data_IF_599020774911
#
_entry.id   IF_599020774911
#
_cell.length_a   1.000
_cell.length_b   1.000
_cell.length_c   1.000
_cell.angle_alpha   90.00
_cell.angle_beta   90.00
_cell.angle_gamma   90.00
#
_symmetry.space_group_name_H-M   'P 1'
#
loop_
_entity.id
_entity.type
_entity.pdbx_description
1 polymer ?
#
# COMPACT_ATOMS: atom_id res chain seq x y z
N UNK A 1 11.43 -11.12 4.33
CA UNK A 1 12.57 -12.32 4.61
C UNK A 1 11.69 -13.33 5.48
N UNK A 2 12.58 -14.03 5.79
CA UNK A 2 12.86 -14.69 7.32
C UNK A 2 13.51 -13.45 8.41
N UNK A 3 13.01 -14.26 9.83
CA UNK A 3 13.72 -13.23 10.62
C UNK A 3 15.06 -13.00 10.39
N UNK A 4 15.91 -12.23 10.68
CA UNK A 4 16.96 -11.40 10.47
C UNK A 4 17.76 -11.19 11.41
N UNK A 5 18.99 -11.68 11.68
CA UNK A 5 20.04 -11.75 13.09
C UNK A 5 20.59 -10.67 13.30
N UNK A 6 21.28 -10.13 14.57
CA UNK A 6 21.26 -8.91 15.18
C UNK A 6 22.45 -8.47 14.47
N UNK A 7 23.13 -9.17 14.14
CA UNK A 7 24.24 -8.72 12.88
C UNK A 7 23.95 -7.84 11.89
N UNK A 8 22.84 -8.81 10.97
CA UNK A 8 22.59 -7.74 10.08
C UNK A 8 21.33 -6.71 10.33
N UNK A 9 20.88 -6.49 10.79
CA UNK A 9 19.52 -5.44 11.41
C UNK A 9 20.30 -4.44 11.73
N UNK A 10 21.58 -4.53 12.41
CA UNK A 10 22.66 -3.06 13.13
C UNK A 10 22.96 -2.50 11.37
N UNK A 11 23.36 -3.17 10.53
CA UNK A 11 23.74 -2.46 9.24
C UNK A 11 22.26 -2.16 8.27
N UNK A 12 21.13 -2.92 8.64
CA UNK A 12 20.02 -2.32 7.55
C UNK A 12 19.19 -1.80 8.72
N UNK A 13 18.86 -0.72 8.33
CA UNK A 13 17.91 0.20 8.85
C UNK A 13 18.45 0.44 10.25
N UNK A 14 19.35 0.30 11.18
CA UNK A 14 19.99 0.14 12.25
C UNK A 14 18.76 1.36 13.51
N UNK A 15 18.14 1.83 12.93
CA UNK A 15 17.26 3.33 13.78
C UNK A 15 15.58 2.66 13.90
N UNK A 16 16.00 1.30 13.24
CA UNK A 16 14.51 0.51 13.20
C UNK A 16 13.33 1.70 12.58
N UNK A 17 13.62 2.62 11.31
CA UNK A 17 13.00 3.26 10.65
C UNK A 17 12.19 2.47 9.76
N UNK A 18 11.22 2.97 8.72
CA UNK A 18 11.22 2.69 7.29
C UNK A 18 11.98 3.48 6.37
N UNK A 19 11.59 3.25 5.40
CA UNK A 19 12.29 3.95 3.85
C UNK A 19 11.72 3.87 3.14
N UNK A 20 10.92 4.46 2.08
CA UNK A 20 10.86 4.50 0.97
C UNK A 20 11.85 5.76 -0.36
N UNK A 21 11.62 5.39 -1.70
CA UNK A 21 12.27 6.08 -2.36
C UNK A 21 11.02 6.93 -3.04
N UNK A 22 11.87 7.92 -3.67
CA UNK A 22 11.20 9.33 -4.49
C UNK A 22 10.94 9.09 -5.86
N UNK A 23 10.57 7.45 -6.26
CA UNK A 23 10.32 7.33 -7.74
C UNK A 23 9.49 7.21 -7.83
N UNK A 24 8.53 7.41 -9.29
CA UNK A 24 6.91 7.15 -9.55
C UNK A 24 6.44 6.09 -8.92
N UNK A 25 7.56 4.62 -9.15
CA UNK A 25 7.09 3.08 -9.02
C UNK A 25 7.91 3.42 -7.52
N UNK A 26 7.44 3.75 -6.25
CA UNK A 26 7.83 3.85 -5.16
C UNK A 26 8.23 2.81 -4.73
N UNK A 27 9.46 2.55 -4.21
CA UNK A 27 9.72 1.26 -3.50
C UNK A 27 9.88 1.95 -1.60
N UNK A 28 9.54 0.45 -0.96
CA UNK A 28 9.91 0.82 0.45
C UNK A 28 10.30 -0.31 1.24
N UNK A 29 10.50 0.08 2.26
CA UNK A 29 11.23 -0.86 2.92
C UNK A 29 10.91 -1.00 4.67
N UNK A 30 10.83 -1.56 5.62
CA UNK A 30 11.06 -1.38 6.94
C UNK A 30 11.15 -2.93 7.76
N UNK A 31 11.28 -3.26 9.17
CA UNK A 31 11.28 -4.38 9.71
C UNK A 31 9.94 -4.58 10.45
N UNK A 32 9.28 -6.09 10.25
CA UNK A 32 8.55 -5.92 11.54
C UNK A 32 8.78 -6.36 12.69
N UNK A 33 7.94 -6.96 13.22
CA UNK A 33 8.51 -7.31 14.89
C UNK A 33 8.82 -8.04 15.13
N UNK A 34 8.89 -9.41 14.35
CA UNK A 34 9.49 -10.39 14.30
C UNK A 34 11.35 -10.10 13.63
N UNK A 35 11.52 -8.82 12.93
CA UNK A 35 12.84 -8.87 12.93
C UNK A 35 12.73 -9.46 11.14
N UNK A 36 11.70 -9.64 10.05
CA UNK A 36 11.90 -9.90 8.62
C UNK A 36 11.78 -8.63 8.40
N UNK A 37 12.46 -8.50 7.81
CA UNK A 37 12.88 -6.99 6.45
C UNK A 37 11.32 -7.31 5.50
N UNK A 38 10.50 -6.34 5.52
CA UNK A 38 9.36 -6.35 4.41
C UNK A 38 9.85 -5.42 3.22
N UNK A 39 10.16 -5.71 2.11
CA UNK A 39 10.17 -5.12 1.28
C UNK A 39 9.10 -4.91 -0.11
N UNK A 40 8.60 -3.76 -0.52
CA UNK A 40 7.48 -3.22 -0.81
C UNK A 40 7.26 -2.50 -2.26
N UNK A 41 6.87 -2.22 -3.07
CA UNK A 41 6.62 -1.48 -4.45
C UNK A 41 5.19 -1.76 -4.63
N UNK A 42 4.70 -1.21 -5.86
CA UNK A 42 3.96 -0.88 -6.97
C UNK A 42 3.66 -1.89 -8.00
N UNK A 43 3.14 -2.14 -8.17
CA UNK A 43 2.50 -3.50 -8.98
C UNK A 43 2.01 -4.86 -8.57
N UNK A 44 1.98 -5.92 -9.30
CA UNK A 44 1.40 -7.07 -9.02
C UNK A 44 2.58 -7.88 -8.95
N UNK A 45 2.35 -8.63 -7.67
CA UNK A 45 3.07 -10.26 -7.88
C UNK A 45 2.92 -11.22 -8.88
N UNK A 46 3.69 -12.30 -9.58
CA UNK A 46 3.60 -13.30 -10.57
C UNK A 46 3.41 -14.52 -9.89
N UNK A 47 3.24 -14.83 -8.08
CA UNK A 47 2.76 -15.36 -7.65
C UNK A 47 2.72 -15.31 -6.24
N UNK A 48 2.23 -15.74 -5.07
CA UNK A 48 2.52 -15.45 -3.91
C UNK A 48 2.91 -16.49 -3.32
N UNK A 49 3.65 -17.33 -4.10
CA UNK A 49 4.13 -18.62 -3.44
C UNK A 49 5.62 -18.12 -2.98
N UNK A 50 6.32 -18.08 -1.90
CA UNK A 50 7.33 -17.69 -1.69
C UNK A 50 8.83 -18.00 -2.25
N UNK A 51 8.23 -19.67 -2.65
CA UNK A 51 9.70 -20.59 -3.08
C UNK A 51 9.75 -19.99 -4.61
N UNK A 52 9.15 -19.48 -5.66
CA UNK A 52 8.72 -19.30 -6.60
C UNK A 52 9.73 -17.56 -7.00
N UNK A 53 11.20 -17.66 -7.45
CA UNK A 53 11.82 -16.45 -7.85
C UNK A 53 10.85 -14.89 -7.88
N UNK A 54 11.06 -14.40 -7.15
CA UNK A 54 10.50 -12.96 -7.34
C UNK A 54 11.93 -12.04 -8.03
N UNK A 55 12.20 -12.19 -9.04
CA UNK A 55 13.65 -11.11 -9.83
C UNK A 55 13.51 -10.25 -9.40
N UNK A 56 12.17 -9.10 -9.16
CA UNK A 56 12.43 -7.67 -9.45
C UNK A 56 12.69 -7.35 -7.80
N UNK A 57 12.36 -8.18 -6.55
CA UNK A 57 12.67 -8.38 -5.16
C UNK A 57 13.60 -8.66 -5.05
N UNK A 58 14.25 -9.85 -5.40
CA UNK A 58 15.91 -10.15 -5.68
C UNK A 58 16.62 -8.85 -6.09
N UNK A 59 16.52 -8.41 -6.94
CA UNK A 59 17.42 -7.28 -7.44
C UNK A 59 17.60 -6.53 -6.69
N UNK A 60 15.77 -6.15 -6.12
CA UNK A 60 16.10 -4.43 -5.47
C UNK A 60 16.46 -4.64 -4.06
N UNK A 61 16.50 -6.00 -3.38
CA UNK A 61 17.62 -6.21 -2.23
C UNK A 61 18.24 -6.42 -2.43
N UNK A 62 19.46 -6.92 -3.24
CA UNK A 62 21.01 -6.59 -3.63
C UNK A 62 21.21 -5.16 -3.80
N UNK A 63 20.00 -4.52 -4.93
CA UNK A 63 20.85 -3.26 -4.96
C UNK A 63 20.70 -2.66 -3.52
N UNK A 64 19.89 -2.39 -2.52
CA UNK A 64 19.30 -1.28 -1.65
C UNK A 64 20.30 -2.05 -0.69
N UNK A 65 20.49 -3.46 -0.29
CA UNK A 65 20.63 -4.62 0.75
C UNK A 65 21.47 -5.49 0.62
N UNK A 66 23.16 -5.13 -0.33
CA UNK A 66 23.28 -6.45 -0.73
C UNK A 66 24.34 -7.80 0.38
N UNK A 67 23.93 -7.27 1.76
CA UNK A 67 24.10 -7.74 2.78
C UNK A 67 23.72 -8.98 3.14
N UNK A 68 22.12 -8.95 2.66
CA UNK A 68 21.10 -9.98 2.41
C UNK A 68 20.95 -11.06 1.15
N UNK A 69 21.97 -11.19 0.47
CA UNK A 69 22.56 -11.54 -0.48
C UNK A 69 21.47 -13.23 -0.65
N UNK A 70 22.19 -14.00 0.71
CA UNK A 70 21.59 -15.44 0.84
C UNK A 70 20.33 -15.24 1.32
N UNK A 71 19.43 -14.10 1.67
CA UNK A 71 18.20 -14.49 2.72
C UNK A 71 17.13 -14.66 2.05
N UNK A 72 16.11 -15.55 2.58
CA UNK A 72 14.92 -16.01 2.38
C UNK A 72 13.91 -15.55 2.34
N UNK A 73 13.01 -15.52 1.26
CA UNK A 73 11.82 -15.25 1.36
C UNK A 73 10.82 -15.39 1.88
N UNK A 74 10.42 -15.82 2.76
CA UNK A 74 9.03 -16.30 4.33
C UNK A 74 7.90 -16.04 3.30
N UNK A 75 7.61 -14.92 3.16
CA UNK A 75 6.17 -14.48 2.60
C UNK A 75 6.53 -13.70 1.68
N UNK A 76 5.36 -13.93 0.61
CA UNK A 76 5.12 -12.89 -0.31
C UNK A 76 3.51 -12.71 -0.68
N UNK A 77 2.94 -11.01 -0.86
CA UNK A 77 1.48 -10.98 -1.04
C UNK A 77 1.07 -9.84 -1.77
N UNK A 78 0.32 -10.04 -2.03
CA UNK A 78 0.27 -8.56 -3.05
C UNK A 78 -1.63 -7.71 -2.86
N UNK A 79 -2.02 -6.65 -3.33
CA UNK A 79 -3.25 -6.75 -2.81
C UNK A 79 -3.45 -5.61 -3.79
N UNK A 80 -4.83 -5.18 -4.17
CA UNK A 80 -5.03 -3.97 -4.73
C UNK A 80 -5.60 -2.52 -4.47
N UNK A 81 -4.98 -1.57 -4.82
CA UNK A 81 -4.90 0.07 -4.28
C UNK A 81 -6.52 0.55 -5.21
N UNK A 82 -7.22 1.73 -4.44
CA UNK A 82 -7.96 2.36 -5.35
C UNK A 82 -7.44 3.52 -5.77
N UNK A 83 -7.12 4.07 -6.70
CA UNK A 83 -6.81 5.65 -6.91
C UNK A 83 -8.20 6.34 -7.59
N UNK A 84 -7.50 7.49 -7.03
CA UNK A 84 -8.48 8.37 -7.48
C UNK A 84 -7.27 9.76 -8.10
N UNK A 85 -8.13 10.22 -9.15
CA UNK A 85 -7.14 11.13 -9.76
C UNK A 85 -7.04 12.64 -9.27
N UNK A 86 -7.47 12.80 -8.57
CA UNK A 86 -7.70 13.98 -7.51
C UNK A 86 -6.92 13.50 -5.99
N UNK A 87 -6.73 12.42 -5.47
CA UNK A 87 -6.21 11.69 -5.00
C UNK A 87 -7.07 12.09 -3.15
N UNK A 88 -8.11 13.01 -3.28
CA UNK A 88 -8.61 13.41 -2.20
C UNK A 88 -9.70 12.00 -1.53
N UNK A 89 -9.89 11.89 -0.53
CA UNK A 89 -10.21 11.08 0.39
C UNK A 89 -11.74 11.32 0.02
N UNK A 90 -13.02 10.31 0.06
CA UNK A 90 -14.34 11.18 0.61
C UNK A 90 -15.24 9.67 1.14
N UNK A 91 -16.14 10.82 1.89
CA UNK A 91 -17.24 10.17 2.24
C UNK A 91 -18.16 9.64 1.72
N UNK A 92 -19.32 8.23 1.35
CA UNK A 92 -20.26 7.82 0.70
C UNK A 92 -21.32 7.00 1.81
N UNK A 93 -22.51 7.62 1.18
CA UNK A 93 -23.66 6.83 2.20
C UNK A 93 -24.48 6.23 0.91
N UNK A 94 -24.39 5.23 0.30
CA UNK A 94 -24.52 4.75 -0.65
C UNK A 94 -26.34 3.76 -0.28
N UNK A 95 -26.11 3.88 1.03
CA UNK A 95 -28.03 3.36 1.41
C UNK A 95 -28.01 3.28 3.02
N UNK A 96 -29.31 3.57 3.49
CA UNK A 96 -29.37 3.84 4.75
C UNK A 96 -28.51 3.07 5.87
N UNK A 97 -27.73 3.82 6.49
CA UNK A 97 -26.69 3.41 7.75
C UNK A 97 -25.78 2.39 6.97
N UNK A 98 -25.47 2.79 5.65
CA UNK A 98 -24.16 2.40 5.30
C UNK A 98 -23.15 3.21 4.69
N UNK A 99 -22.02 3.54 5.38
CA UNK A 99 -21.01 4.57 5.55
C UNK A 99 -19.61 3.73 4.69
N UNK A 100 -19.19 4.41 3.94
CA UNK A 100 -17.82 3.81 3.15
C UNK A 100 -16.76 5.82 2.29
N UNK A 101 -16.14 4.81 3.26
CA UNK A 101 -14.75 5.94 2.73
C UNK A 101 -13.70 5.04 2.13
N UNK A 102 -13.30 6.76 0.79
CA UNK A 102 -12.38 5.43 -0.18
C UNK A 102 -12.01 7.13 -0.55
N UNK A 103 -10.38 6.56 -1.56
CA UNK A 103 -9.88 7.71 -2.37
C UNK A 103 -8.70 8.03 -1.31
N UNK A 104 -8.07 7.15 -0.24
CA UNK A 104 -6.55 6.74 0.07
C UNK A 104 -5.86 6.44 -0.65
N UNK A 105 -5.45 6.55 -1.79
CA UNK A 105 -4.29 6.28 -2.52
C UNK A 105 -3.21 5.56 -2.13
N UNK A 106 -3.84 4.58 -1.60
CA UNK A 106 -2.75 3.53 -1.01
C UNK A 106 -1.95 3.86 0.63
N UNK A 107 -2.31 5.13 0.87
CA UNK A 107 -1.49 5.53 2.24
C UNK A 107 -3.13 6.06 3.29
N UNK A 108 -3.65 4.79 3.53
CA UNK A 108 -5.11 4.32 4.65
C UNK A 108 -4.81 4.73 5.99
N UNK A 109 -3.72 4.29 6.65
CA UNK A 109 -2.97 4.26 8.14
C UNK A 109 -4.48 5.49 8.67
N UNK A 110 -3.59 6.33 8.17
CA UNK A 110 -3.88 7.71 9.34
C UNK A 110 -4.79 8.08 8.75
N UNK A 111 -5.29 8.24 7.47
CA UNK A 111 -6.95 9.13 6.70
C UNK A 111 -7.83 7.99 7.62
N UNK A 112 -7.45 6.35 7.49
CA UNK A 112 -8.38 5.41 7.96
C UNK A 112 -8.85 5.44 9.30
N UNK A 113 -7.97 5.90 10.34
CA UNK A 113 -8.22 6.15 11.93
C UNK A 113 -8.95 7.19 11.57
N UNK A 114 -8.63 8.56 11.03
CA UNK A 114 -9.42 9.59 11.30
C UNK A 114 -11.07 9.62 10.44
N UNK A 115 -10.80 9.05 9.50
CA UNK A 115 -12.66 8.45 9.38
C UNK A 115 -13.28 7.77 10.28
N UNK A 116 -12.38 6.66 10.49
CA UNK A 116 -13.72 5.66 11.38
C UNK A 116 -13.68 6.48 12.46
N UNK A 117 -12.83 7.63 13.25
CA UNK A 117 -13.21 8.18 14.46
C UNK A 117 -14.70 9.30 13.90
N UNK A 118 -14.46 10.04 12.83
CA UNK A 118 -15.94 10.59 12.73
C UNK A 118 -17.02 10.17 12.26
N UNK A 119 -16.80 8.64 11.31
CA UNK A 119 -18.18 8.14 11.37
C UNK A 119 -18.68 7.16 12.34
N UNK A 120 -17.01 7.12 13.57
CA UNK A 120 -18.11 6.57 14.98
C UNK A 120 -18.99 7.69 15.18
N UNK A 121 -18.56 8.87 15.68
CA UNK A 121 -19.10 10.25 16.24
C UNK A 121 -20.31 10.27 15.75
N UNK A 122 -20.60 10.48 14.14
CA UNK A 122 -21.61 10.68 13.39
C UNK A 122 -22.96 9.78 13.58
N UNK A 123 -22.53 8.25 13.46
CA UNK A 123 -23.23 7.18 14.18
C UNK A 123 -23.71 7.32 15.89
N UNK A 124 -23.10 7.45 16.53
CA UNK A 124 -23.29 7.19 17.70
C UNK A 124 -23.62 8.60 18.64
N UNK A 125 -23.27 9.71 17.92
CA UNK A 125 -23.89 11.16 18.43
C UNK A 125 -25.26 11.59 17.58
N UNK A 126 -25.53 10.98 16.33
CA UNK A 126 -26.68 11.30 15.65
C UNK A 126 -25.80 12.58 14.70
N UNK A 127 -24.81 12.63 14.39
CA UNK A 127 -24.14 14.20 14.02
C UNK A 127 -24.43 14.08 12.18
N UNK A 128 -25.13 15.36 12.02
CA UNK A 128 -25.88 15.32 10.70
C UNK A 128 -24.39 15.00 9.38
N UNK A 129 -24.69 15.09 8.24
CA UNK A 129 -23.65 15.29 7.12
C UNK A 129 -23.08 15.96 6.77
N UNK A 130 -23.82 17.50 7.10
CA UNK A 130 -23.16 18.94 7.05
C UNK A 130 -22.21 19.16 8.13
N UNK A 131 -22.35 18.23 9.37
CA UNK A 131 -21.11 18.09 10.38
C UNK A 131 -19.57 18.05 10.48
N UNK A 132 -19.52 16.99 8.95
CA UNK A 132 -18.44 16.19 9.12
C UNK A 132 -17.70 16.99 7.96
N UNK A 133 -16.28 16.24 8.44
CA UNK A 133 -15.04 16.93 8.12
C UNK A 133 -15.49 17.04 6.35
N UNK A 134 -15.49 16.17 5.76
CA UNK A 134 -15.86 16.36 4.45
C UNK A 134 -17.12 16.13 3.93
N UNK A 135 -17.47 16.83 2.88
CA UNK A 135 -19.45 16.50 2.50
C UNK A 135 -19.00 14.84 2.05
N UNK A 136 -20.39 14.10 2.24
CA UNK A 136 -20.97 13.33 1.88
C UNK A 136 -21.23 13.23 0.19
N UNK A 137 -20.99 12.36 -0.48
CA UNK A 137 -21.15 12.75 -1.98
C UNK A 137 -21.70 10.92 -2.25
N UNK A 138 -22.54 11.40 -3.72
CA UNK A 138 -22.46 10.29 -4.33
C UNK A 138 -21.65 9.34 -5.06
N UNK A 139 -21.91 8.06 -4.72
CA UNK A 139 -20.91 6.93 -5.60
C UNK A 139 -21.21 7.49 -7.13
N UNK A 140 -20.27 7.32 -7.77
CA UNK A 140 -19.97 7.50 -9.55
C UNK A 140 -19.08 6.69 -10.28
N UNK A 141 -20.13 5.86 -10.77
CA UNK A 141 -19.33 4.48 -11.56
C UNK A 141 -18.19 5.49 -12.15
N UNK A 142 -16.73 4.45 -12.81
CA UNK A 142 -15.85 5.39 -12.94
C UNK A 142 -15.98 4.55 -14.68
N UNK A 143 -16.59 5.46 -15.66
CA UNK A 143 -16.24 4.68 -17.16
C UNK A 143 -14.77 4.13 -17.30
N UNK A 144 -14.99 3.08 -18.31
CA UNK A 144 -13.53 2.20 -18.89
C UNK A 144 -12.46 1.81 -17.81
N UNK A 145 -13.34 1.55 -16.87
CA UNK A 145 -13.03 1.03 -15.70
C UNK A 145 -11.29 -0.51 -15.87
N UNK A 146 -11.99 -1.34 -16.90
CA UNK A 146 -11.47 -2.40 -17.15
C UNK A 146 -10.33 -1.63 -17.70
N UNK A 147 -10.76 -0.53 -19.06
CA UNK A 147 -9.67 -0.48 -20.11
C UNK A 147 -7.99 0.82 -18.97
N UNK A 148 -8.78 1.31 -18.05
CA UNK A 148 -7.85 1.83 -16.98
C UNK A 148 -7.39 0.88 -16.54
N UNK A 149 -7.41 -0.35 -15.54
CA UNK A 149 -7.15 -1.12 -15.39
C UNK A 149 -5.98 -2.19 -15.71
N UNK A 150 -6.02 -1.95 -16.75
CA UNK A 150 -5.09 -3.08 -18.29
C UNK A 150 -4.04 -1.52 -18.53
N UNK A 151 -4.31 -0.63 -18.41
CA UNK A 151 -3.15 0.42 -19.06
C UNK A 151 -2.40 0.91 -18.12
N UNK A 152 -2.90 1.16 -16.65
CA UNK A 152 -2.25 0.84 -15.25
C UNK A 152 -1.08 -0.33 -15.33
N UNK A 153 -1.80 -1.41 -14.90
CA UNK A 153 -1.09 -2.72 -15.54
C UNK A 153 0.51 -2.66 -16.53
N UNK A 154 -0.14 -2.19 -17.18
CA UNK A 154 1.06 -2.45 -18.10
C UNK A 154 2.01 -1.52 -18.12
N UNK A 155 1.73 0.00 -17.91
CA UNK A 155 2.39 1.36 -16.98
C UNK A 155 3.40 0.53 -16.19
N UNK A 156 2.75 0.25 -15.13
CA UNK A 156 3.95 -0.75 -14.01
C UNK A 156 5.11 -1.75 -14.45
N UNK A 157 4.13 -2.88 -15.59
CA UNK A 157 5.63 -3.52 -15.68
C UNK A 157 6.33 -2.90 -16.84
N UNK A 158 5.61 -1.95 -17.70
CA UNK A 158 6.94 -1.24 -18.90
C UNK A 158 8.23 -0.41 -17.58
N UNK A 159 7.57 0.39 -16.54
CA UNK A 159 8.33 1.13 -15.22
C UNK A 159 9.17 0.18 -14.90
N UNK A 160 8.82 -1.23 -14.47
CA UNK A 160 9.72 -2.64 -13.45
C UNK A 160 11.16 -2.93 -14.66
N UNK A 161 10.84 -2.68 -16.44
CA UNK A 161 12.01 -3.08 -17.04
C UNK A 161 13.12 -2.01 -16.88
N UNK A 162 12.61 -0.74 -16.71
CA UNK A 162 13.76 0.27 -16.53
C UNK A 162 14.45 0.36 -15.22
N UNK A 163 14.21 -0.13 -14.68
CA UNK A 163 14.88 -0.19 -13.22
C UNK A 163 15.38 -0.90 -12.47
#
# INVERSE_FOLDING_TARGET
TEPLGENIRTSVLPAGHGMYDTKPVMTFARFDREHRLLIGSLGGLPSSDPTRPNTWANRLRRQLFPQLEDTRWSHKWSGSIGFTPDHVPRLHEPATNLYVTLGYNGRGIAPGTFWGKQLAERIAAGRSAEDMPLPVTALRPIAGRTLRKWFYRSAFWASRLRS
#
